data_IF_070280628151
#
_entry.id   IF_070280628151
#
_cell.length_a   1.000
_cell.length_b   1.000
_cell.length_c   1.000
_cell.angle_alpha   90.00
_cell.angle_beta   90.00
_cell.angle_gamma   90.00
#
_symmetry.space_group_name_H-M   'P 1'
#
loop_
_entity.id
_entity.type
_entity.pdbx_description
1 polymer ?
#
# COMPACT_ATOMS: atom_id res chain seq x y z
N UNK A 1 -19.26 -5.31 15.73
CA UNK A 1 -18.28 -4.32 16.49
C UNK A 1 -16.92 -5.24 17.51
N UNK A 2 -15.93 -4.68 17.05
CA UNK A 2 -14.64 -5.75 16.76
C UNK A 2 -13.73 -4.64 17.69
N UNK A 3 -13.49 -3.49 17.59
CA UNK A 3 -12.89 -2.27 18.29
C UNK A 3 -13.01 -2.07 19.55
N UNK A 4 -14.35 -2.38 19.82
CA UNK A 4 -14.40 -2.24 21.51
C UNK A 4 -13.90 -3.44 22.64
N UNK A 5 -14.13 -5.21 21.80
CA UNK A 5 -13.42 -6.01 22.60
C UNK A 5 -12.03 -5.92 22.61
N UNK A 6 -11.50 -5.82 21.31
CA UNK A 6 -10.15 -5.63 21.54
C UNK A 6 -8.90 -4.57 22.24
N UNK A 7 -9.71 -3.30 22.13
CA UNK A 7 -9.41 -2.48 23.15
C UNK A 7 -9.69 -3.17 24.96
N UNK A 8 -10.88 -3.37 24.99
CA UNK A 8 -10.80 -4.25 26.60
C UNK A 8 -9.69 -5.19 26.44
N UNK A 9 -9.25 -5.73 25.99
CA UNK A 9 -8.53 -6.80 25.72
C UNK A 9 -7.08 -6.16 25.86
N UNK A 10 -6.67 -5.42 25.18
CA UNK A 10 -5.31 -4.29 25.01
C UNK A 10 -5.15 -4.09 26.53
N UNK A 11 -6.44 -3.21 27.35
CA UNK A 11 -6.79 -3.01 28.67
C UNK A 11 -6.43 -3.73 29.97
N UNK A 12 -7.12 -5.36 29.53
CA UNK A 12 -6.50 -6.05 30.71
C UNK A 12 -5.29 -6.49 30.22
N UNK A 13 -4.62 -6.35 29.42
CA UNK A 13 -3.11 -6.72 28.80
C UNK A 13 -2.29 -5.91 29.34
N UNK A 14 -2.53 -4.66 29.54
CA UNK A 14 -2.00 -3.61 30.00
C UNK A 14 -1.68 -3.48 31.20
N UNK A 15 -3.28 -3.91 32.11
CA UNK A 15 -3.35 -4.20 33.67
C UNK A 15 -2.83 -5.37 34.34
N UNK A 16 -2.29 -5.95 33.67
CA UNK A 16 -1.45 -7.14 33.79
C UNK A 16 0.01 -7.27 34.23
N UNK A 17 0.59 -6.44 32.90
CA UNK A 17 1.86 -6.14 32.99
C UNK A 17 2.47 -4.96 33.91
N UNK A 18 1.50 -4.47 34.34
CA UNK A 18 1.48 -3.03 35.69
C UNK A 18 1.57 -3.64 37.07
N UNK A 19 0.62 -4.56 36.95
CA UNK A 19 0.98 -5.70 38.07
C UNK A 19 1.67 -6.33 38.24
N UNK A 20 2.18 -7.09 37.26
CA UNK A 20 3.36 -7.93 37.01
C UNK A 20 4.52 -7.31 37.60
N UNK A 21 4.63 -5.89 36.97
CA UNK A 21 6.03 -4.87 37.14
C UNK A 21 5.73 -4.48 38.44
N UNK A 22 4.95 -4.15 39.19
CA UNK A 22 4.11 -3.81 40.86
C UNK A 22 4.78 -5.03 41.28
N UNK A 23 4.52 -6.13 41.33
CA UNK A 23 5.27 -7.71 42.03
C UNK A 23 6.33 -7.62 41.78
N UNK A 24 6.99 -7.52 40.72
CA UNK A 24 8.58 -7.33 40.29
C UNK A 24 9.59 -6.70 41.28
N UNK A 25 8.59 -5.24 41.36
CA UNK A 25 9.40 -4.11 42.62
C UNK A 25 8.87 -4.69 43.78
N UNK A 26 7.94 -5.45 44.53
CA UNK A 26 8.01 -6.05 45.87
C UNK A 26 8.91 -6.64 46.12
N UNK A 27 9.63 -7.27 45.27
CA UNK A 27 10.93 -8.27 45.44
C UNK A 27 12.33 -7.73 45.39
N UNK A 28 12.38 -7.02 45.07
CA UNK A 28 13.41 -5.60 45.16
C UNK A 28 14.30 -5.21 46.23
N UNK A 29 15.39 -5.61 47.17
CA UNK A 29 16.02 -6.12 48.09
C UNK A 29 17.35 -4.52 47.80
N UNK A 30 17.38 -3.68 48.97
CA UNK A 30 18.43 -2.74 49.15
C UNK A 30 17.48 -1.52 48.93
N UNK A 31 17.15 -0.61 49.84
CA UNK A 31 16.59 0.58 49.90
C UNK A 31 17.14 1.44 48.22
N UNK A 32 18.19 1.93 48.19
CA UNK A 32 18.38 2.61 47.19
C UNK A 32 18.36 2.09 45.38
N UNK A 33 18.40 0.78 45.67
CA UNK A 33 17.60 -0.25 44.40
C UNK A 33 16.43 0.09 44.41
N UNK A 34 15.68 -0.36 45.48
CA UNK A 34 13.88 -0.13 45.52
C UNK A 34 13.55 0.98 45.40
N UNK A 35 14.03 1.97 45.43
CA UNK A 35 13.93 3.48 45.62
C UNK A 35 14.66 3.54 44.10
N UNK A 36 15.16 3.45 43.10
CA UNK A 36 15.53 3.49 41.78
C UNK A 36 14.25 2.96 40.68
N UNK A 37 14.33 1.92 41.53
CA UNK A 37 13.62 0.69 40.66
C UNK A 37 11.84 1.34 40.26
N UNK A 38 11.68 1.68 41.71
CA UNK A 38 10.02 2.80 41.79
C UNK A 38 10.26 4.15 40.81
N UNK A 39 11.02 5.00 41.12
CA UNK A 39 11.10 5.84 40.32
C UNK A 39 11.30 5.88 38.14
N UNK A 40 12.35 4.58 38.19
CA UNK A 40 11.81 3.80 36.93
C UNK A 40 10.81 3.40 36.35
N UNK A 41 9.89 2.46 37.47
CA UNK A 41 8.76 1.96 37.61
C UNK A 41 7.18 2.77 37.39
N UNK A 42 7.55 4.14 37.81
CA UNK A 42 6.71 5.42 37.53
C UNK A 42 6.73 5.77 36.48
N UNK A 43 7.78 6.17 35.48
CA UNK A 43 7.95 6.70 34.29
C UNK A 43 8.09 5.86 33.61
N UNK A 44 8.37 5.11 33.31
CA UNK A 44 7.77 4.26 32.24
C UNK A 44 6.29 3.46 32.28
N UNK A 45 5.95 2.98 33.86
CA UNK A 45 4.62 2.82 33.97
C UNK A 45 3.31 3.87 32.88
N UNK A 46 3.84 5.77 33.47
CA UNK A 46 3.04 6.33 33.04
C UNK A 46 3.27 6.45 31.72
N UNK A 47 4.29 6.07 30.93
CA UNK A 47 4.53 6.55 29.44
C UNK A 47 4.07 5.52 28.68
N UNK A 48 4.15 4.39 29.23
CA UNK A 48 3.43 2.98 28.28
C UNK A 48 1.02 3.32 28.82
N UNK A 49 0.86 4.03 29.95
CA UNK A 49 -0.33 4.03 29.94
C UNK A 49 -0.62 5.27 29.21
N UNK A 50 0.34 6.16 28.87
CA UNK A 50 -0.33 7.73 28.25
C UNK A 50 -0.37 7.01 26.76
N UNK A 51 0.87 6.25 26.23
CA UNK A 51 0.84 5.65 25.00
C UNK A 51 0.02 4.75 24.35
N UNK A 52 -0.69 4.02 25.44
CA UNK A 52 -1.88 3.02 25.31
C UNK A 52 -3.10 3.92 24.85
N UNK A 53 -3.26 5.09 25.60
CA UNK A 53 -4.27 6.02 25.91
C UNK A 53 -4.70 7.06 24.42
N UNK A 54 -3.32 7.26 24.05
CA UNK A 54 -3.46 8.21 22.71
C UNK A 54 -3.48 7.04 21.90
N UNK A 55 -3.24 5.79 21.75
CA UNK A 55 -3.37 5.08 20.55
C UNK A 55 -4.55 4.48 20.42
N UNK A 56 -5.54 4.60 21.35
CA UNK A 56 -7.42 4.21 21.79
C UNK A 56 -7.79 4.96 20.34
N UNK A 57 -7.49 6.73 20.72
CA UNK A 57 -7.84 7.23 19.21
C UNK A 57 -8.07 7.18 18.29
N UNK A 58 -6.92 7.06 17.85
CA UNK A 58 -6.66 6.49 15.98
C UNK A 58 -7.19 5.39 15.60
N UNK A 59 -6.53 4.47 16.79
CA UNK A 59 -7.16 2.77 16.36
C UNK A 59 -8.71 3.42 16.71
N UNK A 60 -9.77 3.55 17.03
CA UNK A 60 -11.21 3.98 17.15
C UNK A 60 -11.61 4.12 15.63
N UNK A 61 -10.74 5.43 14.99
CA UNK A 61 -11.39 6.02 13.34
C UNK A 61 -12.08 4.73 12.84
N UNK A 62 -11.64 3.13 12.86
CA UNK A 62 -12.26 1.96 12.23
C UNK A 62 -13.94 2.13 12.44
N UNK A 63 -14.43 2.74 13.42
CA UNK A 63 -15.83 2.47 13.98
C UNK A 63 -16.00 3.74 15.00
N UNK A 64 -16.66 3.99 14.31
CA UNK A 64 -17.50 5.97 14.83
C UNK A 64 -18.25 5.50 15.80
N UNK A 65 -18.68 4.44 16.04
CA UNK A 65 -19.93 3.96 17.25
C UNK A 65 -19.01 3.86 18.76
N UNK A 66 -17.38 3.01 18.31
CA UNK A 66 -16.69 2.92 19.18
C UNK A 66 -15.61 4.58 19.87
N UNK A 67 -15.38 5.21 18.54
CA UNK A 67 -14.30 6.53 18.53
C UNK A 67 -15.19 7.57 19.11
N UNK A 68 -16.77 7.58 19.32
CA UNK A 68 -17.61 8.05 20.29
C UNK A 68 -17.97 7.97 22.09
N UNK A 69 -17.22 7.18 22.13
CA UNK A 69 -17.75 6.26 23.50
C UNK A 69 -16.69 6.87 24.75
N UNK A 70 -14.79 6.71 23.10
CA UNK A 70 -14.05 7.18 24.15
C UNK A 70 -14.15 7.98 24.93
N UNK A 71 -13.38 7.83 26.13
CA UNK A 71 -13.30 9.07 27.35
C UNK A 71 -12.33 10.09 26.66
N UNK A 72 -13.33 11.36 27.55
CA UNK A 72 -12.61 12.86 26.62
C UNK A 72 -11.46 12.94 27.23
N UNK A 73 -10.86 12.71 28.48
CA UNK A 73 -9.61 12.82 28.52
C UNK A 73 -8.33 12.03 27.47
N UNK A 74 -8.56 11.07 26.93
CA UNK A 74 -8.26 9.99 25.96
C UNK A 74 -8.34 10.83 24.51
N UNK A 75 -9.26 11.43 24.54
CA UNK A 75 -9.35 12.77 23.12
C UNK A 75 -8.25 13.79 23.54
N UNK A 76 -8.12 14.47 24.52
CA UNK A 76 -7.64 15.85 24.74
C UNK A 76 -5.98 15.24 24.97
N UNK A 77 -5.48 14.54 25.97
CA UNK A 77 -4.31 13.79 25.37
C UNK A 77 -3.68 13.31 24.11
N UNK A 78 -4.40 12.36 23.39
CA UNK A 78 -4.12 12.69 21.85
C UNK A 78 -4.61 14.25 21.17
N UNK A 79 -4.70 14.90 21.36
CA UNK A 79 -4.74 15.83 20.77
C UNK A 79 -3.55 16.93 21.09
N UNK A 80 -3.20 16.93 22.47
CA UNK A 80 -1.80 17.46 22.95
C UNK A 80 -0.54 16.81 22.19
N UNK A 81 -0.71 15.96 21.88
CA UNK A 81 1.01 15.22 21.57
C UNK A 81 0.55 14.93 19.81
N UNK A 82 -0.39 15.23 19.51
CA UNK A 82 -0.50 14.85 17.47
C UNK A 82 0.22 15.76 17.07
N UNK A 83 0.61 16.67 17.31
CA UNK A 83 1.92 17.12 16.68
C UNK A 83 3.28 16.18 16.92
N UNK A 84 3.33 15.47 17.75
CA UNK A 84 4.72 14.82 18.12
C UNK A 84 4.48 13.52 17.42
N UNK A 85 3.02 13.25 16.86
CA UNK A 85 3.12 12.05 15.71
C UNK A 85 3.32 10.41 16.69
N UNK A 86 3.45 10.78 17.73
CA UNK A 86 3.41 9.47 18.59
C UNK A 86 2.49 7.96 18.31
N UNK A 87 1.56 8.47 18.41
CA UNK A 87 0.71 7.62 17.99
C UNK A 87 -0.59 8.15 16.46
N UNK A 88 -0.53 7.21 15.46
CA UNK A 88 -1.33 7.16 14.32
C UNK A 88 -1.99 6.11 13.77
N UNK A 89 -2.54 7.17 13.02
CA UNK A 89 -3.94 5.80 12.22
C UNK A 89 -3.31 4.91 11.39
N UNK A 90 -3.01 3.87 11.08
CA UNK A 90 -1.70 3.20 10.07
C UNK A 90 -3.02 2.45 9.00
N UNK A 91 -2.76 3.12 7.56
CA UNK A 91 -3.37 2.72 6.84
C UNK A 91 -3.01 3.73 5.34
N UNK A 92 -3.38 3.15 4.35
CA UNK A 92 -2.88 3.70 3.42
C UNK A 92 -3.94 5.21 3.09
N UNK A 93 -5.60 4.93 3.86
CA UNK A 93 -6.38 6.20 3.75
C UNK A 93 -6.74 6.75 5.42
N UNK A 94 -6.23 7.43 5.98
CA UNK A 94 -7.04 7.86 7.61
C UNK A 94 -8.33 7.85 7.62
N UNK A 95 -8.88 8.06 6.62
CA UNK A 95 -10.48 7.87 6.83
C UNK A 95 -10.97 7.03 5.46
N UNK A 96 -11.45 6.19 5.67
CA UNK A 96 -11.80 5.33 4.58
C UNK A 96 -13.34 5.89 4.16
N UNK A 97 -13.56 6.27 2.71
CA UNK A 97 -14.49 6.49 2.04
C UNK A 97 -15.57 5.19 1.89
N UNK A 98 -16.94 5.14 2.47
CA UNK A 98 -17.57 4.05 2.13
C UNK A 98 -18.85 3.91 2.84
N UNK A 99 -18.29 4.19 4.30
CA UNK A 99 -19.13 4.18 5.79
C UNK A 99 -20.79 4.46 5.35
N UNK A 100 -20.46 5.22 4.10
CA UNK A 100 -22.56 5.85 4.18
C UNK A 100 -22.42 5.59 2.73
N UNK A 101 -22.20 4.58 2.12
CA UNK A 101 -22.09 4.20 0.73
C UNK A 101 -20.82 4.69 -0.27
N UNK A 102 -20.18 3.72 -0.94
CA UNK A 102 -18.98 4.32 -1.50
C UNK A 102 -19.97 5.10 -2.98
N UNK A 103 -18.97 6.57 -2.92
CA UNK A 103 -19.55 6.98 -4.03
C UNK A 103 -19.14 6.60 -5.28
N UNK A 104 -19.81 7.01 -6.41
CA UNK A 104 -18.79 6.53 -7.91
C UNK A 104 -19.73 7.59 -9.16
N UNK A 105 -18.99 7.39 -10.07
CA UNK A 105 -19.56 8.10 -10.76
C UNK A 105 -19.27 6.90 -12.51
N UNK A 106 -20.49 7.44 -12.75
CA UNK A 106 -20.69 6.06 -13.89
C UNK A 106 -20.98 7.39 -15.11
N UNK A 107 -20.18 6.90 -16.37
CA UNK A 107 -20.07 7.73 -17.46
C UNK A 107 -21.03 7.11 -18.60
N UNK A 108 -22.09 8.24 -19.19
CA UNK A 108 -22.69 7.36 -20.20
C UNK A 108 -22.92 8.16 -21.14
N UNK A 109 -22.89 7.36 -22.48
CA UNK A 109 -22.72 8.01 -24.16
C UNK A 109 -24.31 8.29 -24.78
N UNK A 110 -24.25 8.47 -25.58
CA UNK A 110 -25.78 8.59 -26.23
C UNK A 110 -25.40 9.20 -27.63
N UNK A 111 -26.15 8.75 -28.36
CA UNK A 111 -26.19 9.26 -29.87
C UNK A 111 -26.89 10.36 -30.25
N UNK A 112 -28.25 10.38 -29.29
CA UNK A 112 -29.54 11.62 -29.84
C UNK A 112 -30.07 12.24 -28.60
N UNK A 113 -29.36 11.84 -27.38
CA UNK A 113 -29.11 13.15 -25.77
C UNK A 113 -30.27 12.77 -24.91
N UNK A 114 -31.45 11.28 -25.94
CA UNK A 114 -32.33 10.46 -25.32
C UNK A 114 -32.11 9.35 -24.58
N UNK A 115 -31.40 8.52 -25.40
CA UNK A 115 -31.19 7.26 -25.12
C UNK A 115 -29.50 7.17 -24.90
N UNK A 116 -29.26 7.16 -22.79
CA UNK A 116 -28.55 6.55 -22.01
C UNK A 116 -27.97 5.57 -22.44
N UNK A 117 -26.80 4.90 -22.20
CA UNK A 117 -25.76 3.82 -22.44
C UNK A 117 -24.66 4.06 -21.32
N UNK A 118 -25.14 3.56 -20.21
CA UNK A 118 -23.48 2.94 -19.56
C UNK A 118 -22.12 2.36 -20.11
N UNK A 119 -21.49 3.31 -20.14
CA UNK A 119 -20.24 2.63 -19.86
C UNK A 119 -19.25 2.29 -18.70
N UNK A 120 -19.13 0.70 -19.15
CA UNK A 120 -19.26 -0.48 -18.00
C UNK A 120 -17.20 -0.22 -17.79
N UNK A 121 -16.63 -0.08 -16.67
CA UNK A 121 -15.30 -0.56 -16.50
C UNK A 121 -14.69 -1.52 -16.12
N UNK A 122 -13.68 -2.02 -16.45
CA UNK A 122 -13.06 -3.11 -15.83
C UNK A 122 -13.13 -3.64 -14.77
N UNK A 123 -13.12 -2.74 -13.33
CA UNK A 123 -12.73 -2.86 -12.18
C UNK A 123 -13.49 -2.08 -10.87
N UNK A 124 -13.49 -1.01 -11.15
CA UNK A 124 -15.11 -0.26 -10.17
C UNK A 124 -16.30 -0.58 -10.17
N UNK A 125 -16.90 -0.41 -9.20
CA UNK A 125 -18.33 -0.62 -9.37
C UNK A 125 -18.84 -0.08 -10.62
N UNK A 126 -20.08 -0.42 -11.19
CA UNK A 126 -20.77 -0.29 -12.22
C UNK A 126 -22.21 -1.35 -12.48
N UNK A 127 -22.20 -2.40 -13.06
CA UNK A 127 -23.22 -3.01 -13.09
C UNK A 127 -23.82 -3.90 -11.95
N UNK A 128 -25.02 -3.47 -11.27
CA UNK A 128 -25.20 -4.20 -10.03
C UNK A 128 -25.36 -5.49 -9.55
N UNK A 129 -25.50 -6.40 -10.97
CA UNK A 129 -25.49 -7.91 -11.18
C UNK A 129 -23.77 -8.37 -11.10
N UNK A 130 -23.16 -7.98 -11.14
CA UNK A 130 -21.21 -8.36 -11.65
C UNK A 130 -20.79 -8.21 -10.34
N UNK A 131 -20.31 -9.30 -10.19
CA UNK A 131 -19.63 -9.02 -8.36
C UNK A 131 -18.09 -8.79 -8.46
N UNK A 132 -17.65 -8.00 -7.66
CA UNK A 132 -16.18 -7.09 -7.60
C UNK A 132 -15.09 -8.47 -8.32
N UNK A 133 -14.66 -7.73 -9.01
CA UNK A 133 -13.14 -8.84 -9.66
C UNK A 133 -11.83 -9.05 -8.49
N UNK A 134 -11.74 -9.85 -8.27
CA UNK A 134 -10.22 -10.07 -7.46
C UNK A 134 -8.95 -9.59 -8.73
N UNK A 135 -9.10 -8.18 -8.18
CA UNK A 135 -7.71 -7.55 -8.91
C UNK A 135 -6.20 -7.73 -8.84
N UNK A 136 -5.92 -8.09 -7.82
CA UNK A 136 -4.77 -8.02 -6.90
C UNK A 136 -4.02 -9.29 -7.57
N UNK A 137 -2.60 -9.03 -7.82
CA UNK A 137 -1.64 -7.40 -7.66
C UNK A 137 -1.54 -6.42 -8.76
N UNK A 138 -2.70 -6.71 -9.84
CA UNK A 138 -2.97 -5.56 -10.87
C UNK A 138 -3.86 -4.11 -9.53
N UNK A 139 -2.96 -3.07 -10.06
CA UNK A 139 -3.41 -1.56 -9.49
C UNK A 139 -3.91 -0.71 -10.33
N UNK A 140 -5.26 -0.97 -11.04
CA UNK A 140 -6.33 -0.34 -11.96
C UNK A 140 -6.24 1.37 -11.89
N UNK A 141 -5.21 2.20 -12.38
CA UNK A 141 -5.20 3.46 -12.32
C UNK A 141 -6.16 4.15 -12.67
N UNK A 142 -7.15 4.11 -13.67
CA UNK A 142 -8.07 4.98 -14.43
C UNK A 142 -9.48 4.50 -12.99
N UNK A 143 -9.68 3.31 -12.70
CA UNK A 143 -10.35 3.40 -11.83
C UNK A 143 -10.52 3.75 -10.71
N UNK A 144 -9.00 3.64 -10.18
CA UNK A 144 -8.39 4.56 -8.76
C UNK A 144 -8.87 5.83 -9.03
N UNK A 145 -8.50 6.85 -10.08
CA UNK A 145 -8.90 8.02 -10.36
C UNK A 145 -10.08 7.98 -10.30
N UNK A 146 -11.00 7.50 -11.04
CA UNK A 146 -12.74 7.22 -10.91
C UNK A 146 -13.36 7.64 -9.36
N UNK A 147 -12.22 6.61 -8.77
CA UNK A 147 -12.71 6.80 -7.11
C UNK A 147 -12.46 8.23 -6.97
N UNK A 148 -11.36 9.10 -6.49
CA UNK A 148 -10.87 10.24 -6.29
C UNK A 148 -12.20 11.34 -6.99
N UNK A 149 -12.27 10.97 -8.05
CA UNK A 149 -12.82 12.05 -9.39
C UNK A 149 -14.53 12.13 -8.28
N UNK A 150 -15.18 10.82 -8.10
CA UNK A 150 -16.39 11.12 -7.14
C UNK A 150 -16.47 11.18 -5.85
N UNK A 151 -15.29 11.75 -5.33
CA UNK A 151 -15.03 12.54 -3.94
C UNK A 151 -15.71 14.06 -3.86
N UNK A 152 -15.77 14.70 -4.57
CA UNK A 152 -15.77 15.73 -5.36
C UNK A 152 -16.69 16.18 -5.99
N UNK A 153 -16.80 17.72 -6.68
CA UNK A 153 -17.38 17.88 -8.13
C UNK A 153 -16.02 17.58 -8.83
N UNK A 154 -16.56 17.40 -10.23
CA UNK A 154 -15.26 17.38 -11.47
C UNK A 154 -14.89 18.27 -11.90
N UNK A 155 -14.73 19.26 -11.57
CA UNK A 155 -14.23 20.46 -11.49
C UNK A 155 -12.59 20.32 -10.47
N UNK A 156 -12.57 19.40 -9.58
CA UNK A 156 -11.61 19.19 -8.48
C UNK A 156 -10.83 17.69 -9.67
N UNK A 157 -11.14 17.26 -10.54
CA UNK A 157 -10.27 16.43 -11.62
C UNK A 157 -10.14 16.74 -12.82
N UNK A 158 -9.54 17.55 -13.46
CA UNK A 158 -9.34 18.42 -14.61
C UNK A 158 -8.71 17.28 -15.57
N UNK A 159 -7.91 16.38 -15.19
CA UNK A 159 -7.93 14.74 -16.54
C UNK A 159 -9.34 14.39 -16.53
N UNK A 160 -10.64 14.30 -16.49
CA UNK A 160 -11.59 13.99 -16.02
C UNK A 160 -12.31 14.52 -17.50
N UNK A 161 -12.04 16.10 -17.90
CA UNK A 161 -12.55 16.46 -18.59
C UNK A 161 -11.61 16.14 -20.03
N UNK A 162 -10.77 16.16 -20.21
CA UNK A 162 -9.60 15.24 -21.24
C UNK A 162 -10.44 13.40 -21.48
N UNK A 163 -10.68 12.83 -20.00
CA UNK A 163 -11.15 11.57 -20.41
C UNK A 163 -12.59 11.82 -21.84
N UNK A 164 -13.45 12.71 -21.28
CA UNK A 164 -15.00 12.65 -21.78
C UNK A 164 -14.31 13.00 -23.50
N UNK A 165 -13.87 14.59 -23.18
CA UNK A 165 -13.08 14.86 -24.77
C UNK A 165 -12.29 13.45 -25.70
N UNK A 166 -11.73 12.48 -25.02
CA UNK A 166 -10.87 11.37 -25.65
C UNK A 166 -12.47 10.54 -26.21
N UNK A 167 -13.12 10.13 -25.78
CA UNK A 167 -14.52 8.71 -25.22
C UNK A 167 -15.06 9.68 -26.32
N UNK A 168 -15.79 10.84 -26.55
CA UNK A 168 -16.13 11.75 -27.88
C UNK A 168 -15.48 11.58 -29.06
N UNK A 169 -14.16 11.17 -28.86
CA UNK A 169 -13.42 11.34 -30.21
C UNK A 169 -13.12 10.26 -30.03
N UNK A 170 -13.27 8.86 -29.47
CA UNK A 170 -13.23 7.70 -30.28
C UNK A 170 -11.49 7.06 -30.06
N UNK A 171 -11.11 7.84 -29.06
CA UNK A 171 -9.39 6.83 -28.88
C UNK A 171 -9.29 5.71 -28.31
N UNK A 172 -9.39 4.74 -29.31
CA UNK A 172 -8.87 3.54 -28.93
C UNK A 172 -7.41 3.27 -27.29
N UNK A 173 -6.61 4.28 -27.86
CA UNK A 173 -5.92 3.75 -26.59
C UNK A 173 -6.07 4.46 -25.33
N UNK A 174 -7.10 5.01 -25.09
CA UNK A 174 -8.14 5.63 -24.25
C UNK A 174 -9.22 4.41 -23.58
N UNK A 175 -9.92 4.21 -24.86
CA UNK A 175 -11.05 3.38 -24.29
C UNK A 175 -10.88 2.33 -23.83
N UNK A 176 -9.42 1.68 -24.46
CA UNK A 176 -8.84 0.56 -23.86
C UNK A 176 -8.36 0.59 -21.94
N UNK A 177 -8.13 1.77 -21.44
CA UNK A 177 -7.74 1.86 -19.89
C UNK A 177 -9.25 1.43 -19.35
N UNK A 178 -10.77 1.64 -20.04
CA UNK A 178 -11.60 0.96 -19.69
C UNK A 178 -12.22 -0.05 -19.78
N UNK A 179 -12.28 -0.57 -20.49
CA UNK A 179 -12.01 -1.85 -21.69
C UNK A 179 -11.00 -2.15 -22.00
N UNK A 180 -11.13 -3.63 -21.95
CA UNK A 180 -9.91 -4.01 -22.71
C UNK A 180 -10.11 -4.81 -24.01
N UNK A 181 -11.09 -5.53 -23.57
CA UNK A 181 -12.35 -6.41 -24.76
C UNK A 181 -13.18 -4.90 -25.20
N UNK A 182 -12.40 -4.82 -26.56
CA UNK A 182 -13.34 -3.96 -27.29
C UNK A 182 -14.91 -4.62 -27.93
N UNK A 183 -15.03 -6.08 -27.50
CA UNK A 183 -16.59 -5.93 -27.54
C UNK A 183 -17.49 -5.90 -26.80
N UNK A 184 -16.95 -5.42 -25.43
CA UNK A 184 -17.69 -5.26 -24.47
C UNK A 184 -17.88 -3.71 -24.51
N UNK A 185 -17.58 -2.50 -24.59
CA UNK A 185 -17.24 -1.75 -25.00
C UNK A 185 -18.47 -0.91 -25.27
N UNK A 186 -19.85 -0.64 -25.15
CA UNK A 186 -20.71 -0.47 -25.98
C UNK A 186 -20.64 0.98 -27.46
N UNK A 187 -19.80 1.71 -27.42
CA UNK A 187 -19.60 2.06 -28.79
C UNK A 187 -18.77 2.14 -29.53
N UNK A 188 -17.91 0.57 -29.64
CA UNK A 188 -17.02 0.06 -30.14
C UNK A 188 -16.90 0.21 -31.53
N UNK A 189 -18.53 0.69 -32.25
CA UNK A 189 -18.95 1.32 -33.89
C UNK A 189 -18.60 2.14 -34.42
N UNK A 190 -18.85 2.78 -33.73
CA UNK A 190 -18.75 4.51 -33.75
C UNK A 190 -18.97 5.09 -31.82
N UNK A 191 -17.93 6.08 -32.11
CA UNK A 191 -18.02 6.91 -30.46
C UNK A 191 -19.24 7.66 -30.92
N UNK A 192 -19.68 7.78 -28.88
CA UNK A 192 -20.68 8.12 -29.03
C UNK A 192 -20.88 9.73 -29.63
N UNK A 193 -22.13 10.50 -29.73
CA UNK A 193 -22.42 11.80 -30.31
C UNK A 193 -22.20 12.86 -28.82
N UNK A 194 -22.92 12.04 -27.89
CA UNK A 194 -23.15 12.98 -26.80
C UNK A 194 -22.55 11.74 -25.52
N UNK A 195 -21.64 12.52 -24.60
CA UNK A 195 -20.83 12.07 -23.27
C UNK A 195 -21.85 12.96 -21.73
N UNK A 196 -22.32 12.35 -20.95
CA UNK A 196 -22.47 12.87 -19.38
C UNK A 196 -21.83 12.18 -18.73
N UNK A 197 -22.07 12.32 -17.10
CA UNK A 197 -21.66 11.68 -16.49
C UNK A 197 -22.92 11.63 -15.24
N UNK A 198 -23.13 10.98 -14.27
CA UNK A 198 -23.53 10.82 -13.13
C UNK A 198 -23.30 10.46 -12.20
N UNK A 199 -23.21 11.02 -10.83
CA UNK A 199 -22.78 10.31 -9.44
C UNK A 199 -23.66 9.20 -8.36
N UNK A 200 -23.39 8.20 -8.19
CA UNK A 200 -23.93 7.19 -7.31
C UNK A 200 -23.59 6.86 -6.23
N UNK A 201 -24.28 6.87 -5.09
CA UNK A 201 -23.57 5.98 -3.93
C UNK A 201 -23.99 3.78 -4.42
N UNK A 202 -22.93 3.52 -4.03
CA UNK A 202 -23.18 2.16 -4.06
C UNK A 202 -22.91 1.23 -2.81
N UNK A 203 -23.75 0.23 -2.74
CA UNK A 203 -23.49 -1.06 -1.15
C UNK A 203 -24.13 -2.24 -1.89
N UNK A 204 -23.23 -3.09 -0.97
CA UNK A 204 -23.11 -4.00 -1.23
C UNK A 204 -24.61 -4.74 -0.79
N UNK A 205 -25.37 -5.46 -1.54
CA UNK A 205 -26.39 -6.32 -1.61
C UNK A 205 -26.39 -6.91 0.17
N UNK A 206 -27.66 -6.80 0.72
CA UNK A 206 -27.90 -7.11 1.71
C UNK A 206 -28.15 -9.38 1.59
N UNK A 207 -27.94 -9.92 2.62
CA UNK A 207 -28.34 -11.73 2.70
C UNK A 207 -29.72 -11.54 2.06
N UNK A 208 -30.05 -12.13 1.01
CA UNK A 208 -31.06 -12.41 0.72
C UNK A 208 -31.72 -11.82 -0.40
N UNK A 209 -31.41 -10.89 -0.83
CA UNK A 209 -31.60 -9.77 -2.41
C UNK A 209 -30.77 -10.46 -3.45
N UNK A 210 -31.49 -11.82 -4.25
CA UNK A 210 -31.24 -12.34 -4.74
C UNK A 210 -30.63 -11.45 -5.93
N UNK A 211 -29.48 -12.42 -7.24
CA UNK A 211 -29.75 -11.64 -8.25
C UNK A 211 -28.69 -10.47 -8.19
N UNK A 212 -28.50 -9.62 -7.13
CA UNK A 212 -27.74 -8.48 -7.27
C UNK A 212 -26.21 -8.48 -6.20
N UNK A 213 -25.81 -7.71 -6.62
CA UNK A 213 -24.16 -7.96 -6.07
C UNK A 213 -23.76 -6.40 -5.15
N UNK A 214 -24.60 -5.39 -5.52
CA UNK A 214 -24.70 -4.17 -5.22
C UNK A 214 -26.22 -3.38 -5.69
N UNK A 215 -26.36 -3.07 -4.50
CA UNK A 215 -27.60 -1.66 -4.49
C UNK A 215 -26.88 -0.18 -4.77
N UNK A 216 -27.54 0.20 -5.51
CA UNK A 216 -27.02 1.85 -6.22
C UNK A 216 -28.20 3.41 -6.08
N UNK A 217 -27.88 4.12 -5.63
CA UNK A 217 -28.73 5.04 -5.68
C UNK A 217 -28.32 6.79 -6.01
N UNK A 218 -29.06 7.05 -7.44
CA UNK A 218 -28.43 8.10 -7.92
C UNK A 218 -28.12 9.18 -6.39
N UNK A 219 -27.37 10.31 -7.08
CA UNK A 219 -27.16 11.68 -6.18
C UNK A 219 -27.23 12.84 -6.29
N UNK A 220 -26.51 12.82 -8.07
CA UNK A 220 -26.78 14.05 -8.86
C UNK A 220 -26.44 14.31 -10.13
N UNK A 221 -26.34 14.85 -11.09
CA UNK A 221 -25.56 14.75 -12.28
C UNK A 221 -24.47 15.56 -11.56
N UNK A 222 -23.40 14.59 -12.29
CA UNK A 222 -21.54 15.12 -12.42
C UNK A 222 -21.12 15.70 -12.86
N UNK A 223 -21.37 15.44 -14.28
CA UNK A 223 -20.71 16.14 -15.66
C UNK A 223 -22.03 16.18 -16.37
N UNK A 224 -22.26 17.36 -17.22
CA UNK A 224 -23.91 17.73 -18.06
C UNK A 224 -23.24 17.36 -19.67
N UNK A 225 -24.36 16.47 -19.97
CA UNK A 225 -24.27 16.18 -21.38
C UNK A 225 -24.29 16.52 -23.00
N UNK A 226 -22.33 17.11 -22.90
CA UNK A 226 -21.56 17.39 -23.92
C UNK A 226 -21.13 16.70 -25.05
N UNK A 227 -20.99 17.50 -26.49
CA UNK A 227 -20.45 16.30 -27.71
C UNK A 227 -19.23 17.39 -27.93
N UNK A 228 -18.68 17.01 -29.12
CA UNK A 228 -17.66 17.79 -29.63
C UNK A 228 -17.99 18.71 -30.33
N UNK A 229 -17.09 20.19 -29.80
CA UNK A 229 -17.50 21.83 -30.30
C UNK A 229 -18.37 22.28 -29.42
N UNK A 230 -18.81 21.35 -28.46
CA UNK A 230 -19.59 21.82 -27.55
C UNK A 230 -19.03 22.70 -26.36
N UNK A 231 -19.64 24.13 -26.60
CA UNK A 231 -18.84 25.53 -25.71
C UNK A 231 -18.56 25.29 -24.54
N UNK A 232 -19.46 24.57 -23.49
CA UNK A 232 -18.99 24.05 -21.90
C UNK A 232 -17.49 23.31 -21.87
N UNK A 233 -17.83 22.05 -23.06
CA UNK A 233 -16.64 21.30 -23.42
C UNK A 233 -15.50 22.21 -23.38
N UNK A 234 -15.58 23.00 -24.28
CA UNK A 234 -14.15 23.57 -24.88
C UNK A 234 -13.84 24.56 -23.28
N UNK A 235 -14.67 25.64 -22.59
CA UNK A 235 -14.58 25.97 -21.60
C UNK A 235 -13.63 25.53 -20.47
N UNK A 236 -14.16 24.17 -20.18
CA UNK A 236 -13.59 23.63 -19.35
C UNK A 236 -11.84 23.18 -19.71
N UNK A 237 -11.88 23.00 -21.04
CA UNK A 237 -10.37 22.34 -21.39
C UNK A 237 -9.47 23.58 -21.89
N UNK A 238 -10.02 24.92 -21.51
CA UNK A 238 -9.52 26.07 -21.62
C UNK A 238 -9.14 26.04 -20.20
N UNK A 239 -9.92 25.98 -19.53
CA UNK A 239 -9.77 26.37 -17.73
C UNK A 239 -8.22 25.36 -17.43
N UNK A 240 -8.66 24.51 -17.67
CA UNK A 240 -7.27 24.01 -17.16
C UNK A 240 -5.96 23.56 -18.00
N UNK A 241 -5.98 24.17 -19.14
CA UNK A 241 -4.72 24.48 -20.28
C UNK A 241 -4.94 23.28 -20.96
N UNK A 242 -6.06 22.30 -21.29
CA UNK A 242 -5.88 20.92 -22.12
C UNK A 242 -6.46 20.92 -23.41
N UNK A 243 -6.19 21.87 -23.95
CA UNK A 243 -6.28 22.51 -25.73
C UNK A 243 -4.91 22.26 -25.97
N UNK A 244 -3.79 22.53 -25.63
CA UNK A 244 -2.21 22.54 -25.74
C UNK A 244 -2.16 20.92 -26.60
N UNK A 245 -2.04 21.29 -27.60
CA UNK A 245 -1.98 20.38 -28.71
C UNK A 245 0.28 20.04 -28.22
N UNK A 246 0.54 19.71 -27.43
CA UNK A 246 1.42 19.18 -27.31
C UNK A 246 2.50 18.43 -27.19
N UNK A 247 3.56 18.60 -28.71
CA UNK A 247 3.64 18.50 -30.14
C UNK A 247 4.26 16.92 -29.65
N UNK A 248 3.30 16.14 -30.41
CA UNK A 248 3.31 14.66 -30.49
C UNK A 248 4.82 14.50 -30.18
N UNK A 249 5.38 14.22 -29.13
CA UNK A 249 6.50 13.85 -29.01
C UNK A 249 7.17 12.46 -29.88
N UNK A 250 8.02 12.68 -30.69
CA UNK A 250 8.45 12.15 -31.84
C UNK A 250 9.01 10.90 -31.31
N UNK A 251 8.17 9.32 -32.10
CA UNK A 251 7.99 8.78 -31.24
C UNK A 251 9.02 7.86 -31.82
N UNK A 252 10.38 7.95 -31.58
CA UNK A 252 11.85 7.02 -32.29
C UNK A 252 11.52 5.77 -32.91
N UNK A 253 10.97 5.59 -33.66
CA UNK A 253 10.39 4.40 -34.54
C UNK A 253 11.45 3.40 -34.83
N UNK A 254 12.99 4.03 -34.96
CA UNK A 254 14.27 3.42 -35.28
C UNK A 254 14.76 2.52 -34.05
N UNK A 255 14.54 2.68 -33.32
CA UNK A 255 14.86 2.18 -32.01
C UNK A 255 14.27 0.82 -32.13
N UNK A 256 15.43 -0.56 -32.05
CA UNK A 256 14.62 -1.82 -31.89
C UNK A 256 14.35 -2.13 -30.82
N UNK A 257 14.57 -1.73 -29.26
CA UNK A 257 13.80 -1.56 -28.18
C UNK A 257 12.39 -1.08 -28.18
N UNK A 258 12.57 0.17 -29.01
CA UNK A 258 11.14 0.50 -28.91
C UNK A 258 9.91 0.00 -29.65
N UNK A 259 10.80 -1.25 -30.63
CA UNK A 259 9.43 -1.82 -32.07
C UNK A 259 9.12 -3.32 -30.93
N UNK A 260 10.16 -3.69 -30.28
CA UNK A 260 10.14 -4.63 -29.27
C UNK A 260 9.06 -4.62 -28.67
N UNK A 261 9.01 -3.63 -27.88
CA UNK A 261 8.26 -3.48 -27.21
C UNK A 261 6.51 -2.97 -27.35
N UNK A 262 7.11 -2.40 -28.49
CA UNK A 262 5.32 -2.40 -29.25
C UNK A 262 5.15 -3.31 -29.64
N UNK A 263 5.59 -4.52 -30.42
CA UNK A 263 5.48 -5.98 -30.04
C UNK A 263 4.64 -6.77 -29.64
N UNK A 264 5.81 -6.51 -28.05
CA UNK A 264 5.28 -7.29 -27.00
C UNK A 264 3.92 -6.67 -26.06
N UNK A 265 3.78 -5.57 -26.73
CA UNK A 265 2.34 -4.91 -26.14
C UNK A 265 1.01 -5.15 -26.93
N UNK A 266 1.43 -5.11 -28.23
CA UNK A 266 0.27 -5.96 -29.36
C UNK A 266 0.06 -6.95 -28.52
N UNK A 267 1.09 -7.96 -28.75
CA UNK A 267 0.63 -9.38 -28.24
C UNK A 267 -0.23 -9.58 -26.96
N UNK A 268 0.38 -8.77 -26.03
CA UNK A 268 -0.44 -9.21 -24.23
C UNK A 268 -1.26 -8.17 -24.25
N UNK A 269 -1.92 -7.06 -25.24
CA UNK A 269 -3.25 -6.42 -25.15
C UNK A 269 -4.06 -7.07 -24.94
N UNK A 270 -4.52 -7.84 -25.23
CA UNK A 270 -6.16 -8.82 -25.62
C UNK A 270 -6.35 -9.26 -23.66
N UNK A 271 -4.93 -9.33 -22.92
CA UNK A 271 -4.74 -10.55 -22.11
C UNK A 271 -5.60 -9.55 -21.21
N UNK A 272 -6.38 -9.43 -20.23
CA UNK A 272 -7.06 -8.59 -18.79
C UNK A 272 -5.74 -8.63 -17.81
N UNK A 273 -5.53 -7.54 -17.49
CA UNK A 273 -4.29 -7.19 -16.77
C UNK A 273 -3.78 -8.05 -14.92
N UNK A 274 -5.30 -8.17 -14.41
CA UNK A 274 -4.77 -9.89 -13.09
C UNK A 274 -4.41 -11.03 -13.73
N UNK A 275 -5.03 -11.12 -14.97
CA UNK A 275 -4.32 -12.55 -15.56
C UNK A 275 -3.32 -12.54 -16.10
N UNK A 276 -2.49 -11.74 -16.52
CA UNK A 276 -1.35 -11.71 -17.01
C UNK A 276 -0.44 -11.78 -15.67
N UNK A 277 -0.61 -10.84 -14.78
CA UNK A 277 -0.09 -11.11 -13.56
C UNK A 277 0.13 -12.23 -13.03
N UNK A 278 -0.91 -12.74 -12.45
CA UNK A 278 -1.12 -14.09 -12.29
C UNK A 278 -0.45 -15.09 -12.97
N UNK A 279 -0.82 -15.46 -14.22
CA UNK A 279 -0.20 -16.06 -14.84
C UNK A 279 1.81 -16.40 -14.93
N UNK A 280 2.32 -14.63 -14.57
CA UNK A 280 3.81 -14.59 -14.88
C UNK A 280 4.16 -15.19 -13.35
N UNK A 281 3.21 -14.63 -12.27
CA UNK A 281 3.08 -15.42 -10.68
C UNK A 281 3.42 -16.90 -10.46
N UNK A 282 2.56 -17.54 -11.48
CA UNK A 282 2.25 -18.84 -11.21
C UNK A 282 3.27 -19.27 -12.14
N UNK A 283 3.91 -18.94 -13.64
CA UNK A 283 5.20 -19.44 -13.87
C UNK A 283 6.16 -19.17 -13.02
N UNK A 284 6.43 -18.55 -12.97
CA UNK A 284 7.57 -17.92 -11.87
C UNK A 284 7.67 -19.55 -10.76
N UNK A 285 6.52 -19.30 -10.14
CA UNK A 285 6.25 -20.58 -8.79
C UNK A 285 6.45 -22.41 -9.47
N UNK A 286 5.75 -22.08 -10.54
CA UNK A 286 5.92 -23.23 -11.43
C UNK A 286 7.48 -23.90 -11.69
N UNK A 287 8.25 -22.72 -12.01
CA UNK A 287 9.89 -22.80 -12.32
C UNK A 287 10.08 -23.42 -11.10
N UNK A 288 10.43 -22.44 -10.28
CA UNK A 288 10.55 -23.00 -8.96
C UNK A 288 10.39 -24.21 -8.08
N UNK A 289 8.97 -24.35 -8.26
CA UNK A 289 8.92 -25.90 -7.90
C UNK A 289 9.56 -26.71 -8.64
N UNK A 290 9.74 -26.83 -9.84
CA UNK A 290 10.12 -27.42 -10.67
C UNK A 290 11.68 -27.87 -10.31
N UNK A 291 12.57 -26.35 -10.14
CA UNK A 291 13.57 -26.69 -9.89
C UNK A 291 14.13 -27.41 -8.24
N UNK A 292 12.74 -26.99 -7.63
CA UNK A 292 12.72 -28.64 -6.32
C UNK A 292 12.98 -29.39 -6.19
N UNK A 293 12.22 -29.81 -7.27
CA UNK A 293 11.98 -31.33 -7.41
C UNK A 293 13.38 -32.36 -8.27
N UNK A 294 13.52 -31.16 -9.38
CA UNK A 294 14.48 -31.74 -10.36
C UNK A 294 16.08 -31.49 -10.09
N UNK A 295 16.12 -30.58 -8.99
CA UNK A 295 17.47 -30.32 -7.86
C UNK A 295 18.12 -31.43 -7.72
N UNK A 296 19.44 -31.53 -7.90
CA UNK A 296 19.84 -32.65 -6.85
C UNK A 296 19.40 -32.34 -5.38
N UNK A 297 19.00 -33.64 -4.92
CA UNK A 297 19.19 -33.93 -3.59
C UNK A 297 20.55 -34.13 -3.08
N UNK A 298 20.79 -33.10 -2.38
CA UNK A 298 21.76 -33.01 -1.41
C UNK A 298 22.15 -34.19 -0.31
N UNK A 299 22.93 -34.80 -0.44
CA UNK A 299 23.29 -36.52 -0.04
C UNK A 299 23.65 -35.92 1.39
N UNK A 300 22.17 -36.43 2.15
CA UNK A 300 22.22 -36.09 3.45
C UNK A 300 23.59 -36.55 4.43
N UNK A 301 24.64 -35.06 5.12
CA UNK A 301 25.68 -35.24 5.63
C UNK A 301 25.75 -35.90 6.78
N UNK A 302 26.87 -37.07 6.56
CA UNK A 302 26.85 -37.72 7.72
C UNK A 302 27.39 -36.67 9.60
N UNK A 303 26.72 -37.49 10.44
CA UNK A 303 27.41 -36.56 11.58
C UNK A 303 28.49 -36.70 11.37
N UNK A 304 29.68 -36.07 12.10
CA UNK A 304 31.26 -36.44 12.63
C UNK A 304 30.98 -37.38 13.59
N UNK A 305 32.15 -37.98 14.04
CA UNK A 305 32.09 -38.94 15.14
C UNK A 305 32.47 -37.64 16.34
N UNK A 306 32.14 -38.32 17.37
CA UNK A 306 32.52 -37.82 18.94
C UNK A 306 33.54 -36.83 19.29
N UNK A 307 33.60 -35.92 19.90
CA UNK A 307 34.76 -35.25 20.77
C UNK A 307 35.36 -36.30 21.64
N UNK A 308 35.92 -36.46 21.71
CA UNK A 308 37.07 -37.23 22.70
C UNK A 308 37.45 -36.20 24.11
N UNK A 309 37.11 -36.71 25.01
CA UNK A 309 37.16 -35.84 26.61
C UNK A 309 39.11 -35.63 26.74
N UNK A 310 39.30 -34.39 26.79
CA UNK A 310 40.41 -34.11 26.86
C UNK A 310 40.48 -34.13 28.37
N UNK A 311 41.55 -34.58 28.96
CA UNK A 311 42.41 -35.06 29.88
C UNK A 311 43.80 -34.40 30.52
N UNK A 312 43.59 -33.64 31.61
CA UNK A 312 45.63 -33.01 31.81
C UNK A 312 46.39 -33.67 32.35
N UNK A 313 47.69 -33.80 31.49
CA UNK A 313 48.60 -34.73 32.00
C UNK A 313 49.02 -33.36 33.58
N UNK A 314 49.65 -34.28 34.06
CA UNK A 314 50.37 -33.82 35.50
C UNK A 314 51.97 -33.08 35.02
N UNK A 315 52.44 -31.91 35.71
CA UNK A 315 53.84 -31.14 35.81
C UNK A 315 54.82 -32.04 36.22
N UNK A 316 55.99 -32.03 35.74
CA UNK A 316 57.45 -32.05 36.29
C UNK A 316 58.48 -31.12 35.54
N UNK A 317 59.30 -30.45 36.43
CA UNK A 317 60.79 -29.99 35.96
C UNK A 317 61.70 -30.49 37.22
N UNK A 318 63.00 -30.34 37.34
CA UNK A 318 63.92 -29.54 36.08
C UNK A 318 64.86 -30.38 35.66
N UNK A 319 65.69 -29.88 35.17
CA UNK A 319 66.96 -29.58 35.04
C UNK A 319 67.86 -30.11 33.40
N UNK A 320 69.38 -29.16 33.88
CA UNK A 320 70.03 -28.97 32.95
C UNK A 320 70.09 -28.68 31.27
N UNK A 321 70.47 -27.74 30.54
CA UNK A 321 71.73 -26.99 29.88
C UNK A 321 72.28 -27.88 29.25
N UNK A 322 73.04 -27.84 27.89
CA UNK A 322 74.03 -26.44 27.64
C UNK A 322 74.15 -26.96 25.83
N UNK A 323 74.37 -25.44 25.60
CA UNK A 323 75.17 -24.12 25.82
C UNK A 323 75.42 -23.66 23.96
N UNK A 324 75.84 -22.20 24.18
CA UNK A 324 76.46 -21.27 23.03
C UNK A 324 75.15 -20.75 21.73
N UNK A 325 75.43 -19.86 21.37
CA UNK A 325 76.10 -18.36 21.14
C UNK A 325 75.77 -17.21 21.10
N UNK A 326 76.27 -16.05 21.32
CA UNK A 326 75.63 -14.88 20.62
C UNK A 326 77.30 -14.25 19.90
N UNK A 327 76.97 -13.15 19.24
CA UNK A 327 76.22 -11.80 19.86
C UNK A 327 75.87 -10.90 18.52
N UNK A 328 74.80 -9.60 18.84
CA UNK A 328 74.67 -8.86 17.82
C UNK A 328 75.89 -7.67 17.92
N UNK A 329 75.36 -6.46 17.52
CA UNK A 329 75.09 -5.26 17.67
C UNK A 329 74.37 -4.27 16.66
N UNK A 330 73.71 -3.25 17.36
CA UNK A 330 73.52 -2.13 17.15
C UNK A 330 73.56 -1.06 15.92
N UNK A 331 73.47 -0.25 15.56
CA UNK A 331 71.92 1.20 15.97
C UNK A 331 71.30 1.76 15.03
N UNK A 332 70.19 2.82 15.75
CA UNK A 332 70.21 3.81 15.58
C UNK A 332 69.43 4.34 14.34
N UNK A 333 68.50 5.61 14.13
CA UNK A 333 68.01 6.40 13.74
C UNK A 333 67.77 6.49 11.95
N UNK A 334 66.71 7.00 11.28
CA UNK A 334 65.46 8.25 11.65
C UNK A 334 64.40 7.85 10.63
N UNK A 335 63.16 9.07 10.77
CA UNK A 335 62.95 10.10 10.49
C UNK A 335 62.11 10.49 9.60
N UNK A 336 61.57 12.41 10.22
CA UNK A 336 60.19 12.69 9.75
C UNK A 336 59.00 11.75 9.67
N UNK A 337 58.00 12.57 9.45
CA UNK A 337 56.94 13.44 9.69
C UNK A 337 56.79 13.99 8.12
N UNK A 338 55.86 14.54 7.22
CA UNK A 338 54.93 15.02 7.88
C UNK A 338 53.22 14.77 6.98
N UNK A 339 52.12 14.74 8.06
CA UNK A 339 51.05 16.01 8.00
C UNK A 339 49.80 15.75 6.65
N UNK A 340 48.93 15.36 7.54
CA UNK A 340 47.79 16.12 7.35
C UNK A 340 47.00 16.93 6.47
N UNK A 341 46.07 16.36 5.41
CA UNK A 341 45.25 18.06 4.86
C UNK A 341 43.90 17.63 4.90
N UNK A 342 42.81 18.41 5.16
CA UNK A 342 41.19 18.46 4.85
C UNK A 342 41.25 18.86 4.47
N UNK A 343 40.08 18.61 2.88
CA UNK A 343 38.90 19.49 2.47
C UNK A 343 37.43 18.68 2.97
#
# INVERSE_FOLDING_TARGET
>A
MVTLPTMWLGGASLAWELLAALWRWTQVQGSLRKLWTAVQLSIFGTATVAMFLVSLVPYSYMEPSTHGRLWTGAHRLFGAVEHLQLANSYGLFRRMTGLGGRPEVVLEGSYDKQHWTEIEFMYKPGNVSRPPPLVAPHQPRLDWQMWFAALGPHTHSPWFTSLVLCLLQGNEPVIRLIQSDGARYPFHQQPPTYVRAQRYKYWFSQPGEQGQWWRRQWVEEFFPPVSLGDPTLDTLLRQFGLQDKSPRRARSSSNALAQALQWVRKQLSPLEAPTLLWGLILAVGAIRVLQALLGPRSSRASPPPGEEKHRPAPKKDPGAATDQAAPAPNSSNSGSQTARRKK
#
